data_IF_064140998183
#
_entry.id   IF_064140998183
#
_cell.length_a   1.000
_cell.length_b   1.000
_cell.length_c   1.000
_cell.angle_alpha   90.00
_cell.angle_beta   90.00
_cell.angle_gamma   90.00
#
_symmetry.space_group_name_H-M   'P 1'
#
loop_
_entity.id
_entity.type
_entity.pdbx_description
1 polymer ?
#
# COMPACT_ATOMS: atom_id res chain seq x y z
N UNK A 1 -32.68 -19.71 -4.65
CA UNK A 1 -32.78 -19.22 -5.51
C UNK A 1 -31.77 -19.80 -6.13
N UNK A 2 -32.18 -20.23 -7.60
CA UNK A 2 -31.32 -20.31 -8.39
C UNK A 2 -30.37 -19.02 -9.12
N UNK A 3 -28.97 -18.93 -8.98
CA UNK A 3 -28.08 -17.74 -9.57
C UNK A 3 -27.52 -18.30 -11.13
N UNK A 4 -27.34 -17.82 -12.04
CA UNK A 4 -26.76 -17.61 -12.91
C UNK A 4 -25.81 -17.00 -12.91
N UNK A 5 -24.88 -16.50 -12.95
CA UNK A 5 -23.46 -15.88 -12.70
C UNK A 5 -22.43 -15.65 -13.96
N UNK A 6 -22.45 -14.95 -14.73
CA UNK A 6 -21.67 -15.12 -16.25
C UNK A 6 -20.75 -14.20 -15.30
N UNK A 7 -19.45 -15.06 -15.72
CA UNK A 7 -17.92 -14.48 -14.83
C UNK A 7 -17.13 -14.45 -15.96
N UNK A 8 -16.38 -13.26 -16.51
CA UNK A 8 -15.24 -13.25 -17.11
C UNK A 8 -13.86 -13.25 -16.10
N UNK A 9 -12.75 -13.76 -16.84
CA UNK A 9 -11.79 -14.44 -16.31
C UNK A 9 -10.67 -13.25 -17.48
N UNK A 10 -9.72 -12.28 -16.71
CA UNK A 10 -9.28 -11.07 -17.05
C UNK A 10 -8.32 -11.82 -18.29
N UNK A 11 -7.69 -12.78 -18.29
CA UNK A 11 -6.59 -13.66 -18.70
C UNK A 11 -7.55 -14.49 -19.98
N UNK A 12 -8.46 -14.46 -20.27
CA UNK A 12 -9.19 -14.60 -21.53
C UNK A 12 -10.69 -14.01 -21.70
N UNK A 13 -10.90 -13.96 -23.31
CA UNK A 13 -11.88 -12.93 -24.11
C UNK A 13 -13.40 -13.68 -23.20
N UNK A 14 -13.27 -15.27 -23.43
CA UNK A 14 -14.46 -15.78 -22.98
C UNK A 14 -15.15 -15.51 -21.48
N UNK A 15 -16.83 -15.69 -21.55
CA UNK A 15 -17.23 -15.88 -20.56
C UNK A 15 -18.18 -17.49 -19.72
N UNK A 16 -17.73 -17.72 -18.95
CA UNK A 16 -17.96 -18.81 -17.99
C UNK A 16 -19.06 -18.58 -17.44
N UNK A 17 -20.20 -19.29 -17.78
CA UNK A 17 -21.51 -19.35 -17.00
C UNK A 17 -21.56 -20.11 -15.65
N UNK A 18 -21.85 -20.12 -14.93
CA UNK A 18 -21.54 -20.33 -13.33
C UNK A 18 -22.91 -21.01 -12.90
N UNK A 19 -23.56 -22.02 -12.49
CA UNK A 19 -24.94 -22.37 -11.82
C UNK A 19 -24.91 -22.00 -10.42
N UNK A 20 -25.16 -21.52 -9.45
CA UNK A 20 -25.45 -21.84 -8.17
C UNK A 20 -27.03 -21.76 -7.53
N UNK A 21 -27.12 -23.31 -6.99
CA UNK A 21 -28.45 -23.68 -6.80
C UNK A 21 -28.71 -22.92 -5.31
N UNK A 22 -28.10 -22.02 -4.26
CA UNK A 22 -28.78 -21.79 -3.19
C UNK A 22 -28.11 -20.16 -3.06
N UNK A 23 -27.12 -20.00 -3.51
CA UNK A 23 -26.69 -18.13 -3.38
C UNK A 23 -26.16 -18.25 -1.92
N UNK A 24 -26.01 -19.38 -1.46
CA UNK A 24 -25.38 -19.29 0.18
C UNK A 24 -23.88 -19.84 -0.07
N UNK A 25 -23.24 -19.72 -1.59
CA UNK A 25 -22.05 -19.70 -1.67
C UNK A 25 -21.26 -18.69 -1.82
N UNK A 26 -20.01 -18.55 -1.37
CA UNK A 26 -19.38 -17.25 -1.13
C UNK A 26 -18.51 -16.88 -2.77
N UNK A 27 -18.23 -15.64 -2.96
CA UNK A 27 -17.40 -15.08 -3.95
C UNK A 27 -16.04 -16.13 -4.05
N UNK A 28 -15.56 -16.24 -3.02
CA UNK A 28 -14.31 -17.23 -2.61
C UNK A 28 -14.30 -18.88 -3.94
N UNK A 29 -15.45 -19.15 -3.43
CA UNK A 29 -16.31 -20.31 -4.54
C UNK A 29 -16.60 -19.99 -5.33
N UNK A 30 -17.03 -19.12 -5.88
CA UNK A 30 -17.59 -18.58 -7.16
C UNK A 30 -16.07 -18.88 -7.81
N UNK A 31 -14.91 -17.94 -7.79
CA UNK A 31 -14.09 -17.16 -8.13
C UNK A 31 -13.48 -19.41 -8.41
N UNK A 32 -13.10 -20.05 -7.26
CA UNK A 32 -12.92 -21.26 -6.95
C UNK A 32 -13.32 -22.30 -8.03
N UNK A 33 -14.57 -21.95 -8.55
CA UNK A 33 -15.54 -22.83 -9.65
C UNK A 33 -14.99 -22.42 -10.97
N UNK A 34 -15.31 -21.05 -11.25
CA UNK A 34 -14.88 -20.31 -12.30
C UNK A 34 -13.56 -21.24 -13.07
N UNK A 35 -12.57 -20.92 -12.25
CA UNK A 35 -11.31 -21.21 -12.07
C UNK A 35 -11.01 -22.38 -12.13
N UNK A 36 -11.56 -23.62 -11.99
CA UNK A 36 -11.34 -25.25 -12.36
C UNK A 36 -12.04 -25.22 -13.74
N UNK A 37 -13.14 -24.73 -13.95
CA UNK A 37 -13.61 -24.44 -15.35
C UNK A 37 -12.30 -24.26 -16.47
N UNK A 38 -11.71 -22.99 -15.68
CA UNK A 38 -10.82 -22.49 -17.08
C UNK A 38 -9.79 -23.66 -17.24
N UNK A 39 -9.20 -24.11 -15.86
CA UNK A 39 -7.82 -24.94 -15.92
C UNK A 39 -8.00 -26.24 -16.44
N UNK A 40 -9.47 -26.34 -16.56
CA UNK A 40 -10.03 -27.75 -17.20
C UNK A 40 -9.68 -27.28 -18.85
N UNK A 41 -10.34 -26.40 -18.99
CA UNK A 41 -10.42 -26.07 -20.74
C UNK A 41 -8.99 -25.52 -21.33
N UNK A 42 -8.49 -24.88 -20.83
CA UNK A 42 -7.27 -24.60 -21.56
C UNK A 42 -6.31 -25.43 -20.91
N UNK A 43 -6.19 -26.24 -20.24
CA UNK A 43 -5.03 -26.74 -19.42
C UNK A 43 -4.03 -26.15 -18.82
N UNK A 44 -4.26 -25.11 -18.01
CA UNK A 44 -3.59 -23.96 -17.24
C UNK A 44 -3.49 -24.65 -15.92
N UNK A 45 -1.85 -25.27 -15.94
CA UNK A 45 -1.76 -25.85 -14.30
C UNK A 45 -1.31 -24.85 -13.55
N UNK A 46 -1.34 -24.34 -13.57
CA UNK A 46 -1.40 -22.55 -12.34
C UNK A 46 -2.24 -23.43 -11.37
N UNK A 47 -1.42 -22.75 -10.43
CA UNK A 47 -2.51 -22.93 -8.93
C UNK A 47 -2.36 -21.18 -8.61
N UNK A 48 -3.97 -20.83 -8.18
CA UNK A 48 -4.15 -19.00 -7.93
C UNK A 48 -3.51 -18.90 -6.63
N UNK A 49 -2.87 -17.87 -6.07
CA UNK A 49 -2.79 -17.62 -5.00
C UNK A 49 -3.45 -16.65 -3.93
N UNK A 50 -4.39 -16.21 -4.81
CA UNK A 50 -5.67 -15.42 -4.42
C UNK A 50 -6.28 -15.11 -5.41
N UNK A 51 -7.65 -14.62 -5.41
CA UNK A 51 -8.84 -14.07 -6.28
C UNK A 51 -9.06 -12.87 -5.99
N UNK A 52 -8.92 -11.53 -7.10
CA UNK A 52 -9.63 -10.47 -7.13
C UNK A 52 -10.90 -11.05 -7.97
N UNK A 53 -11.94 -10.10 -7.01
CA UNK A 53 -13.42 -10.14 -8.18
C UNK A 53 -14.17 -8.80 -8.19
N UNK A 54 -14.64 -8.78 -8.93
CA UNK A 54 -15.34 -7.26 -9.16
C UNK A 54 -16.73 -7.17 -9.77
N UNK A 55 -17.49 -6.74 -9.77
CA UNK A 55 -18.77 -6.32 -10.52
C UNK A 55 -18.57 -6.00 -11.83
N UNK A 56 -19.21 -6.64 -12.91
CA UNK A 56 -18.49 -6.21 -14.07
C UNK A 56 -19.55 -4.74 -14.68
N UNK A 57 -20.48 -4.52 -14.20
CA UNK A 57 -21.26 -3.51 -14.66
C UNK A 57 -20.69 -2.23 -13.66
N UNK A 58 -20.31 -1.95 -12.65
CA UNK A 58 -19.56 -0.87 -11.80
C UNK A 58 -18.87 -0.84 -11.19
N UNK A 59 -17.44 -1.94 -11.46
CA UNK A 59 -16.40 -2.48 -11.06
C UNK A 59 -16.00 -2.19 -9.73
N UNK A 60 -17.22 -2.56 -8.57
CA UNK A 60 -16.95 -2.85 -7.19
C UNK A 60 -16.32 -4.17 -7.02
N UNK A 61 -15.24 -3.57 -6.29
CA UNK A 61 -14.59 -5.20 -5.76
C UNK A 61 -15.27 -5.89 -4.49
N UNK A 62 -15.61 -7.27 -4.86
CA UNK A 62 -15.99 -8.19 -3.74
C UNK A 62 -15.23 -8.51 -2.98
N UNK A 63 -15.74 -8.68 -1.50
CA UNK A 63 -15.08 -9.30 -0.46
C UNK A 63 -15.12 -11.04 -1.06
N UNK A 64 -14.34 -11.81 -0.83
CA UNK A 64 -14.16 -13.17 -1.20
C UNK A 64 -14.96 -14.17 -0.38
N UNK A 65 -15.27 -13.38 1.09
CA UNK A 65 -16.07 -13.87 2.15
C UNK A 65 -17.39 -13.66 2.15
N UNK A 66 -18.06 -12.86 0.82
CA UNK A 66 -19.34 -12.26 0.73
C UNK A 66 -20.03 -13.63 0.04
N UNK A 67 -21.26 -13.70 0.67
CA UNK A 67 -21.74 -14.43 0.21
C UNK A 67 -23.34 -14.41 -1.20
N UNK A 68 -23.25 -15.12 -2.35
CA UNK A 68 -23.40 -14.28 -3.47
C UNK A 68 -24.87 -13.89 -3.23
N UNK A 69 -25.49 -14.67 -2.57
CA UNK A 69 -27.34 -13.65 -2.43
C UNK A 69 -26.71 -11.88 -2.10
N UNK A 70 -26.13 -11.88 -0.93
CA UNK A 70 -25.89 -10.49 -0.95
C UNK A 70 -25.11 -9.29 -1.46
N UNK A 71 -24.73 -9.88 -2.48
CA UNK A 71 -23.82 -9.03 -3.20
C UNK A 71 -23.93 -9.04 -5.07
N UNK A 72 -24.38 -9.94 -5.33
CA UNK A 72 -25.14 -10.31 -6.79
C UNK A 72 -26.56 -10.28 -7.16
N UNK A 73 -26.79 -10.78 -7.98
CA UNK A 73 -27.97 -10.87 -8.29
C UNK A 73 -27.90 -11.44 -9.80
N UNK A 74 -29.08 -12.51 -10.06
CA UNK A 74 -29.13 -13.67 -11.20
C UNK A 74 -29.34 -12.72 -12.22
N UNK A 75 -27.86 -13.20 -13.12
CA UNK A 75 -27.36 -13.01 -14.46
C UNK A 75 -26.45 -11.64 -14.28
N UNK A 76 -26.27 -11.25 -12.87
CA UNK A 76 -24.92 -9.99 -13.19
C UNK A 76 -23.57 -10.37 -13.23
N UNK A 77 -22.98 -9.84 -14.08
CA UNK A 77 -22.44 -10.86 -14.06
C UNK A 77 -20.41 -10.22 -13.67
N UNK A 78 -19.52 -11.19 -13.13
CA UNK A 78 -18.18 -10.37 -12.28
C UNK A 78 -16.71 -10.61 -13.40
N UNK A 79 -15.87 -9.90 -13.25
CA UNK A 79 -14.95 -9.68 -12.95
C UNK A 79 -13.69 -10.74 -12.72
N UNK A 80 -12.79 -11.98 -12.57
CA UNK A 80 -11.88 -11.94 -11.88
C UNK A 80 -10.28 -11.95 -12.49
N UNK A 81 -9.76 -11.21 -11.38
CA UNK A 81 -8.39 -11.50 -11.65
C UNK A 81 -7.75 -13.44 -11.11
N UNK A 82 -7.27 -13.57 -11.49
CA UNK A 82 -6.63 -14.64 -10.89
C UNK A 82 -5.40 -14.60 -10.54
N UNK A 83 -4.74 -14.40 -9.34
CA UNK A 83 -3.52 -13.68 -9.05
C UNK A 83 -2.74 -15.16 -8.72
N UNK A 84 -1.51 -15.59 -9.77
CA UNK A 84 -1.08 -16.09 -9.50
C UNK A 84 0.21 -16.00 -8.21
N UNK A 85 0.75 -17.22 -7.93
CA UNK A 85 2.05 -16.83 -6.96
C UNK A 85 2.64 -16.21 -7.45
N UNK A 86 2.97 -14.76 -6.76
CA UNK A 86 3.67 -13.75 -7.40
C UNK A 86 4.97 -14.03 -8.38
N UNK A 87 4.03 -14.18 -9.82
CA UNK A 87 4.94 -14.38 -11.03
C UNK A 87 5.02 -12.54 -11.24
N UNK A 88 6.08 -12.42 -12.12
CA UNK A 88 6.90 -11.21 -11.68
C UNK A 88 6.17 -10.14 -12.91
N UNK A 89 4.66 -9.85 -13.03
CA UNK A 89 3.93 -9.01 -13.63
C UNK A 89 3.01 -8.39 -12.41
N UNK A 90 3.31 -8.25 -11.24
CA UNK A 90 2.74 -6.78 -10.59
C UNK A 90 3.15 -5.79 -11.72
N UNK A 91 3.15 -5.34 -12.84
CA UNK A 91 2.97 -4.20 -13.64
C UNK A 91 2.05 -2.99 -12.83
N UNK A 92 2.58 -2.46 -11.77
CA UNK A 92 2.45 -1.05 -11.81
C UNK A 92 2.12 -0.28 -13.28
N UNK A 93 1.15 0.49 -13.68
CA UNK A 93 0.99 0.96 -15.15
C UNK A 93 2.52 1.26 -15.36
N UNK A 94 2.58 0.59 -16.41
CA UNK A 94 3.67 1.01 -17.58
C UNK A 94 3.47 2.33 -18.25
N UNK A 95 3.15 3.18 -17.90
CA UNK A 95 3.23 4.55 -18.60
C UNK A 95 4.60 5.10 -18.38
N UNK A 96 4.54 5.69 -19.49
CA UNK A 96 6.07 5.99 -19.41
C UNK A 96 6.66 6.86 -18.90
N UNK A 97 7.77 7.24 -18.38
CA UNK A 97 7.79 8.31 -17.74
C UNK A 97 7.32 9.85 -17.92
N UNK A 98 7.33 9.75 -19.05
CA UNK A 98 6.51 11.01 -19.74
C UNK A 98 4.86 10.94 -19.06
N UNK A 99 4.09 10.09 -18.95
CA UNK A 99 2.77 9.94 -18.85
C UNK A 99 2.00 9.95 -17.43
N UNK A 100 3.08 10.51 -16.64
CA UNK A 100 3.21 9.96 -14.84
C UNK A 100 2.66 11.42 -14.56
N UNK A 101 1.71 11.43 -13.76
CA UNK A 101 1.21 12.99 -12.80
C UNK A 101 1.92 13.10 -11.77
N UNK A 102 2.22 14.33 -11.60
CA UNK A 102 3.10 14.44 -10.22
C UNK A 102 2.20 14.92 -9.02
N UNK A 103 2.69 14.38 -8.49
CA UNK A 103 1.79 15.10 -6.82
C UNK A 103 3.11 15.87 -6.03
N UNK A 104 3.00 16.97 -6.02
CA UNK A 104 3.89 17.98 -4.99
C UNK A 104 3.72 17.51 -3.32
N UNK A 105 4.78 16.89 -2.77
CA UNK A 105 4.62 16.85 -1.48
C UNK A 105 5.40 18.00 -0.38
N UNK A 106 4.26 18.38 0.70
CA UNK A 106 5.08 19.92 1.11
C UNK A 106 5.36 19.02 2.67
N UNK A 107 4.88 18.04 3.14
CA UNK A 107 4.41 17.78 4.65
C UNK A 107 3.80 18.02 5.30
N UNK A 108 2.58 18.80 4.81
CA UNK A 108 1.59 19.20 5.53
C UNK A 108 0.04 19.32 4.86
N UNK A 109 0.25 19.21 3.29
CA UNK A 109 -1.33 19.01 2.54
C UNK A 109 -1.36 18.05 1.91
N UNK A 110 -0.92 16.68 1.66
CA UNK A 110 -0.84 15.69 0.86
C UNK A 110 -2.40 14.58 2.04
N UNK A 111 -3.50 14.78 1.06
CA UNK A 111 -4.76 14.21 1.13
C UNK A 111 -5.18 12.54 1.33
N UNK A 112 -5.88 11.97 1.75
CA UNK A 112 -5.92 10.50 1.84
C UNK A 112 -6.30 10.13 0.21
N UNK A 113 -7.34 10.80 -0.59
CA UNK A 113 -7.22 10.46 -2.09
C UNK A 113 -5.68 11.11 -2.96
N UNK A 114 -5.07 11.49 -2.56
CA UNK A 114 -3.79 12.18 -3.11
C UNK A 114 -2.26 10.21 -2.97
N UNK A 115 -2.52 10.39 -1.35
CA UNK A 115 -2.18 9.34 -1.07
C UNK A 115 -2.42 7.88 -1.87
N UNK A 116 -4.03 7.25 -1.94
CA UNK A 116 -4.53 6.57 -2.77
C UNK A 116 -4.09 6.42 -4.18
N UNK A 117 -4.16 7.86 -4.91
CA UNK A 117 -3.30 7.80 -5.97
C UNK A 117 -1.87 7.08 -6.31
N UNK A 118 -1.01 7.64 -5.41
CA UNK A 118 0.06 7.10 -5.21
C UNK A 118 0.37 6.31 -4.96
N UNK A 119 -0.54 5.10 -4.36
CA UNK A 119 -0.54 3.71 -4.58
C UNK A 119 -0.66 3.05 -5.63
N UNK A 120 -1.22 3.69 -6.67
CA UNK A 120 -1.61 3.30 -8.11
C UNK A 120 -0.36 2.90 -9.13
N UNK A 121 0.89 3.51 -8.87
CA UNK A 121 1.91 3.47 -9.55
C UNK A 121 1.81 4.72 -10.18
N UNK A 122 0.80 5.61 -10.53
CA UNK A 122 0.70 6.44 -12.17
C UNK A 122 1.14 7.78 -12.29
N UNK A 123 1.37 7.58 -10.22
CA UNK A 123 1.71 9.02 -9.83
C UNK A 123 3.35 8.98 -9.44
N UNK A 124 3.77 10.22 -9.79
CA UNK A 124 5.33 10.39 -9.24
C UNK A 124 5.44 11.81 -8.33
N UNK A 125 6.07 11.52 -7.40
CA UNK A 125 6.14 12.80 -5.71
C UNK A 125 7.18 13.81 -6.33
N UNK A 126 7.57 14.58 -6.52
CA UNK A 126 8.14 15.70 -6.50
C UNK A 126 8.04 16.66 -5.02
N UNK A 127 8.99 17.58 -4.31
CA UNK A 127 9.16 18.35 -3.20
C UNK A 127 8.77 20.00 -3.88
N UNK A 128 8.47 21.16 -3.45
CA UNK A 128 8.61 22.02 -4.00
C UNK A 128 10.10 22.54 -3.15
N UNK A 129 10.39 23.68 -3.77
CA UNK A 129 11.81 24.28 -3.78
C UNK A 129 11.84 24.95 -2.01
N UNK A 130 10.88 25.50 -1.62
CA UNK A 130 10.87 26.10 0.29
C UNK A 130 10.55 24.63 1.25
N UNK A 131 9.98 23.57 -0.01
CA UNK A 131 10.30 22.42 1.56
C UNK A 131 11.78 21.96 1.64
N UNK A 132 12.96 22.24 0.22
CA UNK A 132 14.23 21.81 0.51
C UNK A 132 14.76 22.51 1.51
N UNK A 133 14.61 23.85 1.19
CA UNK A 133 15.16 24.95 1.92
C UNK A 133 14.65 24.77 3.86
N UNK A 134 13.85 23.77 4.36
CA UNK A 134 13.54 23.55 5.55
C UNK A 134 13.77 22.21 5.75
N UNK A 135 14.57 21.40 4.63
CA UNK A 135 14.70 20.19 4.58
C UNK A 135 16.88 20.44 5.39
N UNK A 136 17.20 21.61 4.59
CA UNK A 136 18.86 21.96 4.20
C UNK A 136 18.30 22.68 5.70
N UNK A 137 17.64 23.67 6.93
CA UNK A 137 17.67 24.04 7.39
C UNK A 137 17.98 23.07 9.11
N UNK A 138 17.03 22.12 8.76
CA UNK A 138 16.73 20.96 9.99
C UNK A 138 18.57 20.05 9.77
N UNK A 139 19.01 19.60 8.30
CA UNK A 139 20.12 19.49 8.49
C UNK A 139 21.40 19.97 8.75
N UNK A 140 21.14 21.49 8.70
CA UNK A 140 22.50 22.09 9.28
C UNK A 140 22.49 22.33 10.82
N UNK A 141 21.16 22.17 11.87
CA UNK A 141 21.11 21.87 13.08
C UNK A 141 21.95 20.18 13.80
N UNK A 142 21.64 19.57 12.74
CA UNK A 142 22.16 18.36 13.42
C UNK A 142 23.50 17.82 12.96
N UNK A 143 23.94 18.73 11.97
CA UNK A 143 25.48 18.98 11.51
C UNK A 143 25.99 19.73 12.51
N UNK A 144 25.57 20.49 12.97
CA UNK A 144 25.95 21.11 14.51
C UNK A 144 25.81 20.58 15.40
N UNK A 145 25.12 19.75 16.00
CA UNK A 145 25.13 19.05 16.87
C UNK A 145 26.45 17.65 16.87
N UNK A 146 25.97 17.15 15.99
CA UNK A 146 27.16 16.22 15.53
C UNK A 146 28.83 16.92 16.07
N UNK A 147 28.71 18.21 15.43
CA UNK A 147 30.01 19.00 15.20
C UNK A 147 30.31 19.36 16.66
N UNK A 148 29.63 19.75 17.49
CA UNK A 148 29.98 20.11 18.91
C UNK A 148 29.67 19.55 19.39
N UNK A 149 29.60 17.81 19.46
CA UNK A 149 29.62 16.69 20.24
C UNK A 149 28.30 16.61 21.50
N UNK A 150 27.57 17.44 21.04
CA UNK A 150 26.24 17.33 21.82
C UNK A 150 26.00 15.65 22.02
N UNK A 151 25.16 15.69 23.14
CA UNK A 151 24.36 14.27 23.08
C UNK A 151 23.16 14.48 22.91
N UNK A 152 22.71 13.74 22.10
CA UNK A 152 21.46 13.88 21.62
C UNK A 152 20.97 12.31 21.64
N UNK A 153 19.76 12.02 21.69
CA UNK A 153 19.26 10.95 21.90
C UNK A 153 18.69 10.64 20.25
N UNK A 154 19.65 9.33 19.86
CA UNK A 154 19.09 8.87 18.40
C UNK A 154 19.88 8.86 17.24
N UNK A 155 20.79 10.02 17.81
CA UNK A 155 22.03 10.89 16.46
C UNK A 155 23.44 9.93 17.90
N UNK A 156 23.49 10.48 18.60
CA UNK A 156 24.93 9.47 19.42
C UNK A 156 24.88 8.96 20.87
N UNK A 157 23.57 8.41 20.94
CA UNK A 157 23.38 7.17 22.07
C UNK A 157 22.70 6.49 21.32
N UNK A 158 22.21 5.40 22.08
CA UNK A 158 21.81 4.18 21.85
C UNK A 158 20.13 4.42 22.20
N UNK A 159 19.60 3.47 21.65
CA UNK A 159 17.82 3.50 21.36
C UNK A 159 17.02 2.86 22.75
N UNK A 160 15.63 3.24 22.86
CA UNK A 160 15.12 2.59 24.25
C UNK A 160 15.69 2.59 25.79
N UNK A 161 15.65 1.39 26.24
CA UNK A 161 16.61 1.16 26.84
C UNK A 161 18.30 1.34 27.03
N UNK A 162 18.97 1.72 26.11
CA UNK A 162 20.18 2.18 25.52
C UNK A 162 20.43 3.74 25.69
N UNK A 163 18.95 4.23 25.61
CA UNK A 163 19.17 5.88 25.42
C UNK A 163 20.27 6.53 25.95
N UNK A 164 21.19 5.96 27.36
CA UNK A 164 21.88 6.71 28.31
C UNK A 164 23.49 6.30 27.71
N UNK A 165 23.48 5.33 26.65
CA UNK A 165 24.69 5.01 26.07
C UNK A 165 24.83 5.86 25.24
N UNK A 166 26.33 6.51 25.77
CA UNK A 166 26.93 7.06 24.35
C UNK A 166 27.56 6.17 23.67
N UNK A 167 28.06 6.68 22.01
CA UNK A 167 28.12 5.72 20.97
C UNK A 167 29.46 6.59 20.21
N UNK A 168 30.72 5.85 20.18
CA UNK A 168 31.55 6.59 20.01
C UNK A 168 31.29 6.72 18.01
N UNK A 169 31.54 8.00 17.46
CA UNK A 169 31.63 8.27 16.16
C UNK A 169 31.60 7.31 14.72
N UNK A 170 33.26 6.53 15.38
CA UNK A 170 32.97 5.37 14.38
C UNK A 170 32.03 4.11 14.29
N UNK A 171 31.65 4.18 15.44
CA UNK A 171 30.51 3.25 15.52
C UNK A 171 29.11 3.48 15.42
N UNK A 172 29.16 5.27 14.71
CA UNK A 172 27.30 5.30 14.58
C UNK A 172 26.94 5.09 13.52
N UNK A 173 27.77 5.09 12.12
CA UNK A 173 27.41 4.23 11.30
C UNK A 173 26.64 2.45 11.02
N UNK A 174 27.29 1.87 11.99
CA UNK A 174 27.30 0.50 12.04
C UNK A 174 25.93 0.32 13.22
N UNK A 175 25.89 1.40 13.83
CA UNK A 175 24.67 1.52 14.72
C UNK A 175 23.31 1.41 13.93
N UNK A 176 23.46 2.58 13.17
CA UNK A 176 22.01 3.02 11.98
C UNK A 176 21.96 1.81 11.58
N UNK A 177 22.71 1.10 10.49
CA UNK A 177 22.54 -0.26 10.05
C UNK A 177 21.86 -1.29 11.02
N UNK A 178 22.23 -1.39 11.89
CA UNK A 178 22.01 -2.61 13.05
C UNK A 178 20.40 -2.51 13.89
N UNK A 179 20.33 -1.13 13.96
CA UNK A 179 19.06 -0.56 14.21
C UNK A 179 17.93 -0.59 13.41
N UNK A 180 18.22 -0.75 11.92
CA UNK A 180 17.39 -1.06 11.19
C UNK A 180 16.85 -2.64 11.32
N UNK A 181 18.31 -3.63 10.73
CA UNK A 181 18.12 -4.75 10.96
C UNK A 181 17.67 -5.55 12.19
N UNK A 182 17.89 -5.34 13.10
CA UNK A 182 17.13 -5.29 14.73
C UNK A 182 15.96 -5.39 14.62
N UNK A 183 15.23 -4.59 13.84
CA UNK A 183 13.68 -3.76 14.05
C UNK A 183 12.69 -4.59 12.96
N UNK A 184 14.30 -5.01 11.80
CA UNK A 184 12.67 -6.05 10.84
C UNK A 184 12.60 -7.22 11.61
N UNK A 185 11.36 -7.11 12.83
CA UNK A 185 10.79 -8.10 13.34
C UNK A 185 9.58 -8.16 12.60
N UNK A 186 9.28 -7.75 11.75
CA UNK A 186 7.70 -7.93 10.69
C UNK A 186 7.61 -9.17 10.03
N UNK A 187 6.11 -9.80 10.63
CA UNK A 187 5.92 -10.97 10.45
C UNK A 187 4.64 -11.45 9.29
N UNK A 188 4.01 -12.44 8.55
CA UNK A 188 2.72 -12.33 7.92
C UNK A 188 2.61 -11.90 6.15
N UNK A 189 1.92 -12.17 5.74
CA UNK A 189 1.80 -11.93 4.42
C UNK A 189 2.66 -9.97 4.04
N UNK A 190 3.40 -10.21 3.07
CA UNK A 190 3.90 -8.53 2.64
C UNK A 190 2.24 -7.99 2.44
N UNK A 191 2.20 -6.73 2.99
CA UNK A 191 1.99 -5.46 1.45
C UNK A 191 1.55 -5.99 0.47
N UNK A 192 0.70 -5.39 0.05
CA UNK A 192 0.39 -5.23 -1.65
C UNK A 192 1.42 -3.84 -2.03
N UNK A 193 1.57 -3.85 -3.31
CA UNK A 193 3.01 -2.98 -4.07
C UNK A 193 1.83 -1.71 -3.50
N UNK A 194 1.12 -1.79 -3.90
CA UNK A 194 -0.07 0.01 -3.84
C UNK A 194 -0.08 0.09 -2.07
N UNK A 195 -0.34 -0.85 -1.28
CA UNK A 195 -0.12 -0.55 -0.13
C UNK A 195 1.32 0.17 0.63
N UNK A 196 2.33 -0.80 -0.11
CA UNK A 196 3.60 -0.56 0.93
C UNK A 196 4.25 0.74 0.03
N UNK A 197 3.45 0.87 -1.37
CA UNK A 197 3.98 2.61 -1.98
C UNK A 197 3.05 3.58 -1.33
N UNK A 198 1.84 3.42 -1.03
CA UNK A 198 1.12 4.38 -0.11
C UNK A 198 1.94 4.72 1.44
N UNK A 199 2.46 3.73 1.91
CA UNK A 199 3.93 4.21 3.23
C UNK A 199 4.65 5.02 2.81
N UNK A 200 5.22 4.20 1.39
CA UNK A 200 6.65 4.59 1.28
C UNK A 200 6.38 6.33 0.80
N UNK A 201 5.18 6.60 -0.02
CA UNK A 201 4.74 8.34 -0.07
C UNK A 201 4.81 8.91 1.28
N UNK A 202 3.88 8.14 2.03
CA UNK A 202 3.70 9.20 2.91
C UNK A 202 4.99 9.32 4.44
N UNK A 203 6.20 8.56 3.78
CA UNK A 203 7.64 8.35 4.47
C UNK A 203 7.84 9.72 4.10
N UNK A 204 8.18 9.78 2.76
CA UNK A 204 8.52 10.81 1.91
C UNK A 204 7.70 12.02 2.44
N UNK A 205 6.46 12.28 2.82
CA UNK A 205 5.83 13.23 3.05
C UNK A 205 6.35 13.88 4.90
N UNK A 206 6.83 12.72 5.11
CA UNK A 206 6.85 13.15 6.86
C UNK A 206 8.41 13.49 6.62
N UNK A 207 9.25 12.91 5.96
CA UNK A 207 10.48 13.54 5.98
C UNK A 207 10.64 15.07 5.27
N UNK A 208 9.62 15.36 4.31
CA UNK A 208 9.35 16.47 3.76
C UNK A 208 8.92 18.01 4.92
N UNK A 209 8.75 17.19 6.20
CA UNK A 209 8.36 18.57 6.74
C UNK A 209 9.51 19.40 7.45
N UNK A 210 10.79 18.31 7.23
CA UNK A 210 11.91 19.11 7.59
C UNK A 210 12.34 19.42 8.95
N UNK A 211 11.67 18.15 9.94
CA UNK A 211 12.19 18.39 11.37
C UNK A 211 13.15 16.72 12.00
N UNK A 212 13.39 16.44 10.73
CA UNK A 212 14.15 15.01 10.64
C UNK A 212 15.80 15.02 10.65
N UNK A 213 16.54 15.97 9.84
CA UNK A 213 17.72 16.50 9.89
C UNK A 213 18.47 15.20 8.56
N UNK A 214 17.31 15.13 7.66
CA UNK A 214 17.90 14.26 6.60
C UNK A 214 18.45 14.60 5.68
N UNK A 215 19.67 14.21 4.74
CA UNK A 215 20.53 14.71 3.75
C UNK A 215 19.44 15.09 2.87
N UNK A 216 20.06 15.81 1.79
CA UNK A 216 19.35 16.00 0.27
C UNK A 216 19.16 14.69 -0.49
N UNK A 217 20.87 14.27 -0.71
CA UNK A 217 21.30 13.63 -1.28
C UNK A 217 20.50 11.98 -0.98
N UNK A 218 19.94 11.60 0.33
CA UNK A 218 18.94 10.69 0.64
C UNK A 218 18.20 10.58 0.41
N UNK A 219 17.08 11.61 0.32
CA UNK A 219 16.00 12.28 0.12
C UNK A 219 15.49 11.58 -0.96
N UNK A 220 16.40 12.66 -1.90
CA UNK A 220 16.72 12.59 -3.46
C UNK A 220 16.68 10.96 -4.27
N UNK A 221 17.72 10.07 -3.37
CA UNK A 221 17.35 8.71 -3.61
C UNK A 221 16.10 8.07 -3.21
N UNK A 222 15.58 8.73 -2.28
CA UNK A 222 14.44 7.64 -1.56
C UNK A 222 13.31 8.14 -2.45
N UNK A 223 13.04 9.44 -3.34
CA UNK A 223 12.09 10.08 -4.10
C UNK A 223 12.30 9.23 -5.49
N UNK A 224 13.73 9.13 -5.97
CA UNK A 224 13.93 8.59 -7.24
C UNK A 224 13.71 7.21 -6.86
N UNK A 225 13.51 6.07 -5.88
CA UNK A 225 13.30 5.03 -5.96
C UNK A 225 11.59 4.86 -6.00
N UNK A 226 11.26 5.59 -5.11
CA UNK A 226 9.56 5.56 -5.45
C UNK A 226 8.93 6.14 -6.63
N UNK A 227 9.91 6.94 -7.71
CA UNK A 227 9.29 7.45 -8.58
C UNK A 227 9.62 6.15 -10.05
N UNK A 228 10.61 5.80 -9.47
CA UNK A 228 10.93 4.47 -10.32
C UNK A 228 10.16 3.02 -10.11
N UNK A 229 9.15 3.27 -9.03
CA UNK A 229 8.66 2.21 -8.25
C UNK A 229 9.06 0.96 -7.84
N UNK A 230 10.32 1.22 -7.19
CA UNK A 230 10.93 0.25 -6.44
C UNK A 230 11.11 0.17 -5.03
N UNK A 231 9.90 -0.60 -5.03
CA UNK A 231 9.25 -0.74 -3.43
C UNK A 231 9.69 -2.10 -2.80
N UNK A 232 9.91 -1.24 -1.12
CA UNK A 232 10.68 -2.53 -0.12
C UNK A 232 9.59 -3.93 -0.22
N UNK A 233 9.92 -4.94 0.77
CA UNK A 233 8.87 -5.85 0.96
C UNK A 233 8.61 -5.51 2.20
N UNK A 234 7.50 -5.35 2.64
CA UNK A 234 6.78 -4.65 4.01
C UNK A 234 6.08 -6.09 4.36
N UNK A 235 6.34 -7.08 5.53
CA UNK A 235 5.22 -7.68 6.45
C UNK A 235 3.93 -7.55 7.01
N UNK A 236 2.93 -8.08 6.48
CA UNK A 236 1.63 -6.98 7.14
C UNK A 236 1.73 -6.96 8.67
N UNK A 237 2.08 -7.23 9.58
CA UNK A 237 2.59 -7.15 10.87
C UNK A 237 3.49 -7.32 11.72
N UNK A 238 3.57 -6.48 12.77
CA UNK A 238 4.67 -6.39 13.83
C UNK A 238 4.76 -4.75 13.87
N UNK A 239 3.88 -3.90 13.76
CA UNK A 239 3.39 -2.61 14.60
C UNK A 239 2.99 -2.54 15.67
N UNK A 240 3.18 -1.54 16.87
CA UNK A 240 2.34 -1.49 17.54
C UNK A 240 1.38 -0.46 18.19
N UNK A 241 1.17 0.66 16.88
CA UNK A 241 0.49 1.47 16.72
C UNK A 241 0.51 2.36 17.24
N UNK A 242 1.39 2.65 18.25
CA UNK A 242 1.54 3.70 19.51
C UNK A 242 2.17 4.81 19.55
N UNK A 243 3.88 4.25 19.33
CA UNK A 243 4.69 5.43 18.72
C UNK A 243 5.97 5.16 17.58
N UNK A 244 5.36 3.76 16.57
CA UNK A 244 5.65 4.04 15.39
C UNK A 244 5.67 2.73 15.01
N UNK A 245 5.70 2.71 13.90
CA UNK A 245 5.67 1.38 12.65
C UNK A 245 6.81 1.17 12.46
N UNK A 246 7.81 0.80 13.57
CA UNK A 246 9.52 0.62 14.03
C UNK A 246 9.68 -0.77 13.13
N UNK A 247 8.59 -1.78 13.05
CA UNK A 247 9.14 -3.27 12.05
C UNK A 247 8.76 -3.12 10.84
N UNK A 248 7.61 -2.38 10.27
CA UNK A 248 6.82 -1.94 8.96
C UNK A 248 8.59 -1.12 8.00
N UNK A 249 8.45 0.24 8.96
CA UNK A 249 9.64 0.75 8.31
C UNK A 249 11.10 0.62 8.44
N UNK A 250 11.19 -0.17 9.25
CA UNK A 250 12.23 -1.13 9.26
C UNK A 250 12.47 -2.26 7.89
N UNK A 251 11.71 -2.53 7.91
CA UNK A 251 12.00 -3.61 6.25
C UNK A 251 11.78 -2.56 4.76
N UNK A 252 11.40 -1.25 5.45
CA UNK A 252 11.11 -0.27 4.30
C UNK A 252 12.23 0.14 3.80
N UNK A 253 13.18 0.84 5.33
CA UNK A 253 14.70 1.16 5.28
C UNK A 253 15.21 -0.10 4.89
N UNK A 254 15.23 -1.47 4.92
CA UNK A 254 15.76 -2.77 4.81
C UNK A 254 16.11 -2.67 3.69
N UNK A 255 14.98 -2.21 2.75
CA UNK A 255 14.89 -2.11 1.08
C UNK A 255 16.09 -1.02 0.74
N UNK A 256 15.92 0.09 0.71
CA UNK A 256 16.45 1.17 0.72
C UNK A 256 17.66 0.77 1.36
N UNK A 257 18.22 0.02 1.87
CA UNK A 257 19.06 -0.34 2.69
C UNK A 257 20.36 -1.67 1.78
N UNK A 258 19.39 -2.14 1.17
CA UNK A 258 20.24 -2.96 -0.11
C UNK A 258 20.05 -4.23 1.03
N UNK A 259 19.87 -4.61 1.68
CA UNK A 259 19.81 -5.43 2.58
C UNK A 259 18.32 -6.66 3.49
N UNK A 260 17.45 -5.42 2.72
CA UNK A 260 16.03 -6.06 2.28
C UNK A 260 15.67 -6.18 0.99
N UNK A 261 14.84 -6.92 0.82
CA UNK A 261 13.81 -7.53 -0.12
C UNK A 261 13.25 -6.00 -1.25
N UNK A 262 13.72 -5.86 -2.60
CA UNK A 262 12.74 -5.04 -3.20
C UNK A 262 12.09 -5.56 -4.35
N UNK A 263 11.13 -5.04 -4.72
CA UNK A 263 10.30 -5.05 -5.86
C UNK A 263 10.63 -3.96 -6.96
N UNK A 264 11.04 -4.29 -8.30
CA UNK A 264 10.77 -3.12 -9.35
C UNK A 264 10.42 -3.90 -10.59
N UNK A 265 9.88 -2.83 -11.20
CA UNK A 265 8.76 -3.45 -12.59
C UNK A 265 10.23 -3.77 -13.54
N UNK A 266 11.33 -3.68 -13.46
CA UNK A 266 12.43 -4.41 -14.39
C UNK A 266 12.58 -5.94 -14.26
N UNK A 267 12.55 -6.32 -12.67
CA UNK A 267 13.40 -7.63 -12.36
C UNK A 267 12.48 -8.22 -11.32
N UNK A 268 11.20 -7.62 -10.90
CA UNK A 268 10.55 -8.19 -10.01
C UNK A 268 11.06 -7.96 -8.33
N UNK A 269 11.10 -9.04 -7.60
CA UNK A 269 11.81 -8.85 -6.37
C UNK A 269 12.97 -9.21 -6.56
N UNK A 270 14.00 -8.51 -5.81
CA UNK A 270 15.47 -8.84 -5.72
C UNK A 270 16.25 -8.45 -4.37
N UNK A 271 16.95 -8.63 -4.80
CA UNK A 271 17.91 -7.92 -3.36
C UNK A 271 18.19 -6.07 -3.87
N UNK A 272 17.92 -5.52 -3.22
CA UNK A 272 18.51 -3.93 -3.73
C UNK A 272 20.06 -3.36 -3.62
N UNK A 273 20.60 -3.04 -4.45
CA UNK A 273 21.49 -2.49 -3.83
C UNK A 273 21.86 -0.71 -3.20
N UNK A 274 22.75 -0.55 -2.33
CA UNK A 274 22.92 0.86 -1.78
C UNK A 274 21.68 1.19 -0.81
N UNK A 275 21.94 1.56 0.34
CA UNK A 275 21.47 1.69 1.97
C UNK A 275 21.38 2.96 2.28
N UNK A 276 19.99 3.18 2.68
CA UNK A 276 20.35 4.29 4.14
C UNK A 276 18.48 4.42 5.01
N UNK A 277 18.47 4.83 6.20
CA UNK A 277 17.63 4.66 7.38
C UNK A 277 16.78 5.56 7.63
N UNK A 278 15.58 4.95 8.13
CA UNK A 278 14.08 5.52 7.71
C UNK A 278 13.28 5.31 8.98
N UNK A 279 13.32 4.38 9.54
CA UNK A 279 12.29 3.37 11.03
C UNK A 279 11.43 4.31 11.70
N UNK A 280 10.75 5.58 11.95
CA UNK A 280 10.40 6.45 13.09
C UNK A 280 9.48 7.13 12.20
N UNK A 281 8.45 6.68 12.54
CA UNK A 281 6.86 7.44 11.60
C UNK A 281 5.65 6.23 12.21
N UNK A 282 4.66 7.00 12.07
CA UNK A 282 3.14 6.69 11.93
C UNK A 282 2.60 5.72 10.56
N UNK A 283 3.64 5.79 9.67
CA UNK A 283 3.36 5.91 8.29
C UNK A 283 2.50 4.11 8.09
N UNK A 284 2.77 3.27 8.31
CA UNK A 284 2.05 2.01 7.74
C UNK A 284 0.47 2.01 8.37
N UNK A 285 0.15 2.48 9.66
CA UNK A 285 -1.47 2.76 10.36
C UNK A 285 -2.43 3.85 9.65
N UNK A 286 -1.33 4.97 9.29
CA UNK A 286 -1.67 6.08 8.33
C UNK A 286 -2.18 5.61 6.86
N UNK A 287 -1.40 4.65 6.06
CA UNK A 287 -1.31 4.28 4.67
C UNK A 287 -3.04 3.45 4.97
N UNK A 288 -2.90 2.59 5.71
CA UNK A 288 -4.03 1.38 5.81
C UNK A 288 -5.51 2.20 6.24
N UNK A 289 -5.22 2.82 7.42
CA UNK A 289 -6.31 4.39 7.67
C UNK A 289 -7.06 4.92 6.78
N UNK A 290 -6.20 5.66 5.85
CA UNK A 290 -6.28 6.40 4.36
C UNK A 290 -7.05 5.90 3.40
N UNK A 291 -6.55 4.20 3.23
CA UNK A 291 -7.55 3.45 2.24
C UNK A 291 -9.20 2.82 2.90
N UNK A 292 -9.12 2.79 4.09
CA UNK A 292 -9.91 2.34 5.10
C UNK A 292 -11.25 4.12 4.83
N UNK A 293 -10.62 4.77 5.53
CA UNK A 293 -11.04 6.38 5.17
C UNK A 293 -12.11 6.30 3.66
N UNK A 294 -11.06 6.54 2.68
CA UNK A 294 -11.62 6.24 1.10
C UNK A 294 -12.88 5.00 0.77
N UNK A 295 -12.57 4.04 1.22
CA UNK A 295 -13.21 3.19 1.22
C UNK A 295 -14.42 2.97 2.00
N UNK A 296 -14.42 3.67 2.79
CA UNK A 296 -15.78 4.17 3.77
C UNK A 296 -16.44 5.23 3.37
N UNK A 297 -16.05 6.41 2.57
CA UNK A 297 -16.96 7.06 2.05
C UNK A 297 -17.64 6.70 1.10
N UNK A 298 -16.94 5.82 -0.12
CA UNK A 298 -17.56 4.86 -0.87
C UNK A 298 -18.49 4.40 -0.84
N UNK A 299 -18.35 3.32 0.26
CA UNK A 299 -19.43 2.61 0.96
C UNK A 299 -20.93 3.39 1.53
N UNK A 300 -20.17 4.46 2.01
CA UNK A 300 -21.43 5.22 2.32
C UNK A 300 -22.40 6.06 1.34
N UNK A 301 -21.75 6.57 0.61
CA UNK A 301 -22.82 6.92 -0.66
C UNK A 301 -23.28 5.77 -1.63
N UNK A 302 -22.94 4.40 -1.64
CA UNK A 302 -23.36 3.98 -2.18
C UNK A 302 -24.46 2.81 -1.23
N UNK A 303 -24.50 3.27 0.36
CA UNK A 303 -25.21 2.97 0.99
C UNK A 303 -26.70 3.87 0.85
N UNK A 304 -26.42 5.63 0.75
CA UNK A 304 -27.25 6.53 0.62
C UNK A 304 -28.71 6.31 -0.55
N UNK A 305 -27.07 5.26 -1.49
CA UNK A 305 -28.27 5.02 -3.19
C UNK A 305 -29.19 3.61 -3.10
N UNK A 306 -28.48 3.03 -2.18
CA UNK A 306 -29.46 1.15 -2.00
C UNK A 306 -30.64 2.37 -0.86
N UNK A 307 -30.39 3.11 0.05
CA UNK A 307 -31.17 3.08 1.06
C UNK A 307 -32.72 4.34 0.25
N UNK A 308 -31.90 4.78 -0.81
CA UNK A 308 -33.02 5.40 -1.69
C UNK A 308 -33.90 4.77 -2.42
N UNK A 309 -32.92 3.90 -3.27
CA UNK A 309 -33.45 2.43 -3.64
C UNK A 309 -34.60 1.80 -3.58
N UNK A 310 -34.23 1.50 -2.00
CA UNK A 310 -35.21 0.63 -1.11
C UNK A 310 -36.22 1.47 -0.56
N UNK A 311 -36.29 2.17 -0.18
CA UNK A 311 -37.13 3.51 -0.21
C UNK A 311 -38.29 3.88 -1.02
N UNK A 312 -38.01 3.93 -2.17
CA UNK A 312 -38.58 3.86 -3.48
C UNK A 312 -39.51 2.53 -3.85
N UNK A 313 -38.86 1.80 -3.48
CA UNK A 313 -39.35 0.10 -4.14
C UNK A 313 -40.37 -0.21 -2.62
N UNK A 314 -40.09 0.46 -1.66
CA UNK A 314 -41.42 0.19 -0.33
C UNK A 314 -42.47 0.75 -0.18
N UNK A 315 -42.21 2.13 -1.53
CA UNK A 315 -43.51 3.39 -1.26
C UNK A 315 -43.05 3.98 0.45
N UNK A 316 -41.62 4.15 0.76
CA UNK A 316 -41.43 5.00 2.06
C UNK A 316 -41.52 6.19 2.08
N UNK A 317 -41.94 6.66 3.41
CA UNK A 317 -42.44 8.09 3.42
C UNK A 317 -40.66 9.21 3.49
N UNK A 318 -40.52 9.90 2.88
CA UNK A 318 -39.22 10.80 2.60
C UNK A 318 -39.47 11.90 3.49
N UNK A 319 -40.60 12.40 4.12
CA UNK A 319 -40.53 13.14 5.58
C UNK A 319 -39.48 13.34 6.04
N UNK A 320 -38.41 12.36 6.98
CA UNK A 320 -37.58 12.32 7.39
C UNK A 320 -36.32 12.74 6.97
N UNK A 321 -36.22 12.69 5.67
CA UNK A 321 -35.36 13.32 5.08
C UNK A 321 -35.30 14.72 4.52
N UNK A 322 -36.32 15.77 4.92
CA UNK A 322 -36.70 17.28 4.71
C UNK A 322 -35.45 17.72 5.51
N UNK A 323 -34.96 18.74 4.58
CA UNK A 323 -33.38 19.53 5.04
C UNK A 323 -33.75 20.12 6.44
#
# INVERSE_FOLDING_TARGET
MVFRIPVTIHSVPEKFLIVCETGHETIQWLCEKAYKIYTEKYHDKTVPYYFVARRSYDRCLLSLDDHIEYVLKDNESIEIDIAKQFDDDDSLSTATDEERHVVLLDGYHLKCSDLVRLGTGDYQIELPDETWNLIHKAREIVDHIITNKKVVYGVNTGFGSFASTIISDEKLADLQTRLIVSHCAGVGEPLTIERARMMFALRINILAKGYSGISEDTLRKIITAFNKSCIPEIPSQGTVGASGDLAPLAHLAAGLMGVGRMWSPKTGWGNANDGLTMINGTQFITALGAEAVERAILIARQADIIAALSTEALRGTVRHLHP
#
